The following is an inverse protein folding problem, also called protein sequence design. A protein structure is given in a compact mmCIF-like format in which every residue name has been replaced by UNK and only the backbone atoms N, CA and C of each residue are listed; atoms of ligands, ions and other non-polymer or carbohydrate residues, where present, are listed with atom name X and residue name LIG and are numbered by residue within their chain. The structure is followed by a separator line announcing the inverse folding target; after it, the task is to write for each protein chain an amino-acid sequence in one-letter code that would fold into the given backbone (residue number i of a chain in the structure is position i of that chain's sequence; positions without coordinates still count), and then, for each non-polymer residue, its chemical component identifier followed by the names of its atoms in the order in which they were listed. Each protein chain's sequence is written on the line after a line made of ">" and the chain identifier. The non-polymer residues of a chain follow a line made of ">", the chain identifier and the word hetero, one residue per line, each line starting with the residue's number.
data_IF_445194093021
#
_entry.id   IF_445194093021
#
_cell.length_a   1.000
_cell.length_b   1.000
_cell.length_c   1.000
_cell.angle_alpha   90.00
_cell.angle_beta   90.00
_cell.angle_gamma   90.00
#
_symmetry.space_group_name_H-M   'P 1'
#
loop_
_entity.id
_entity.type
_entity.pdbx_description
1 polymer ?
#
# COMPACT_ATOMS: atom_id res chain seq x y z
N UNK A 1 3.71 26.61 -2.39
CA UNK A 1 5.03 26.45 -2.21
C UNK A 1 5.51 24.90 -1.89
N UNK A 2 5.84 24.22 -3.18
CA UNK A 2 6.12 22.58 -2.52
C UNK A 2 7.32 22.26 -1.40
N UNK A 3 7.09 22.19 -0.50
CA UNK A 3 8.17 21.77 0.51
C UNK A 3 9.40 20.80 -0.07
N UNK A 4 10.19 20.38 0.54
CA UNK A 4 11.21 19.51 -0.38
C UNK A 4 10.95 17.64 -0.17
N UNK A 5 10.43 17.63 1.24
CA UNK A 5 9.53 16.38 1.37
C UNK A 5 8.21 16.18 0.23
N UNK A 6 7.25 16.85 0.20
CA UNK A 6 6.05 16.71 -0.62
C UNK A 6 6.59 16.18 -2.06
N UNK A 7 8.17 17.56 -2.52
CA UNK A 7 8.34 16.77 -3.86
C UNK A 7 8.93 16.03 -4.09
N UNK A 8 9.47 14.93 -3.09
CA UNK A 8 9.71 14.08 -3.05
C UNK A 8 8.39 12.72 -3.02
N UNK A 9 7.55 12.91 -2.39
CA UNK A 9 6.04 12.38 -2.39
C UNK A 9 5.57 12.32 -3.49
N UNK A 10 5.62 13.39 -4.48
CA UNK A 10 4.82 13.78 -5.18
C UNK A 10 5.87 13.07 -6.52
N UNK A 11 7.11 12.91 -6.83
CA UNK A 11 7.50 12.19 -7.40
C UNK A 11 7.73 10.72 -7.43
N UNK A 12 8.15 10.04 -6.11
CA UNK A 12 7.82 8.81 -5.43
C UNK A 12 6.23 8.09 -6.26
N UNK A 13 5.35 9.13 -5.53
CA UNK A 13 4.26 9.06 -5.93
C UNK A 13 3.38 8.74 -7.32
N UNK A 14 4.11 9.48 -8.41
CA UNK A 14 4.07 8.82 -9.94
C UNK A 14 4.44 7.89 -10.44
N UNK A 15 5.96 7.82 -10.05
CA UNK A 15 6.56 6.89 -10.63
C UNK A 15 5.77 5.44 -9.58
N UNK A 16 4.90 5.19 -9.09
CA UNK A 16 4.36 4.08 -8.60
C UNK A 16 2.61 4.05 -9.01
N UNK A 17 2.39 5.35 -9.80
CA UNK A 17 1.06 5.17 -10.61
C UNK A 17 1.51 4.97 -11.76
N UNK A 18 2.58 5.00 -12.16
CA UNK A 18 2.58 5.25 -14.36
C UNK A 18 2.47 4.05 -14.67
N UNK A 19 2.49 2.69 -13.68
CA UNK A 19 1.65 1.86 -14.23
C UNK A 19 0.39 1.30 -14.89
N UNK A 20 -0.67 2.66 -13.63
CA UNK A 20 -1.79 2.08 -13.72
C UNK A 20 -2.37 1.63 -12.15
N UNK A 21 -3.38 2.10 -11.94
CA UNK A 21 -4.00 1.48 -10.62
C UNK A 21 -3.71 0.47 -10.35
N UNK A 22 -4.51 -0.73 -11.67
CA UNK A 22 -4.34 -1.93 -11.49
C UNK A 22 -3.19 -2.79 -11.27
N UNK A 23 -1.82 -2.47 -12.08
CA UNK A 23 -0.64 -2.56 -11.19
C UNK A 23 -0.07 -2.56 -10.33
N UNK A 24 -0.53 -1.25 -9.84
CA UNK A 24 -0.07 -1.10 -8.40
C UNK A 24 -0.83 -2.10 -7.29
N UNK A 25 -2.34 -2.20 -7.40
CA UNK A 25 -2.94 -3.45 -6.70
C UNK A 25 -2.45 -4.93 -6.61
N UNK A 26 -1.98 -5.43 -8.33
CA UNK A 26 -1.47 -6.60 -8.35
C UNK A 26 -0.22 -6.94 -7.48
N UNK A 27 0.79 -5.56 -7.55
CA UNK A 27 1.93 -5.79 -7.12
C UNK A 27 2.14 -5.90 -5.48
N UNK A 28 0.93 -4.69 -5.14
CA UNK A 28 1.09 -4.51 -3.92
C UNK A 28 0.10 -5.09 -2.71
N UNK A 29 -0.48 -6.50 -3.89
CA UNK A 29 -1.87 -7.22 -3.04
C UNK A 29 -0.70 -8.60 -2.52
N UNK A 30 0.01 -8.78 -4.16
CA UNK A 30 0.37 -10.18 -4.03
C UNK A 30 1.65 -10.11 -2.97
N UNK A 31 2.58 -8.91 -2.92
CA UNK A 31 4.09 -8.58 -2.37
C UNK A 31 3.56 -8.76 -0.64
N UNK A 32 2.58 -7.65 -0.80
CA UNK A 32 2.22 -7.46 0.99
C UNK A 32 1.11 -8.89 1.49
N UNK A 33 0.56 -9.44 0.73
CA UNK A 33 -0.35 -10.73 1.13
C UNK A 33 0.59 -11.71 1.57
N UNK A 34 1.83 -11.97 0.67
CA UNK A 34 2.53 -12.94 0.90
C UNK A 34 3.50 -12.34 2.32
N UNK A 35 4.10 -11.66 1.80
CA UNK A 35 4.95 -10.95 3.65
C UNK A 35 3.88 -10.73 4.92
N UNK A 36 2.68 -10.55 4.66
CA UNK A 36 1.50 -10.83 5.89
C UNK A 36 1.37 -11.88 6.37
N UNK A 37 1.62 -13.31 5.19
CA UNK A 37 1.43 -14.47 5.36
C UNK A 37 2.57 -15.07 5.82
N UNK A 38 3.58 -14.84 5.36
CA UNK A 38 5.12 -15.29 6.32
C UNK A 38 5.12 -14.90 7.57
N UNK A 39 5.16 -13.58 7.47
CA UNK A 39 4.85 -13.01 9.25
C UNK A 39 4.32 -13.87 9.86
N UNK A 40 2.81 -14.06 9.15
CA UNK A 40 2.03 -15.24 10.19
C UNK A 40 2.27 -15.99 10.71
N UNK A 41 2.82 -17.22 9.34
CA UNK A 41 3.42 -18.27 9.98
C UNK A 41 4.23 -18.17 11.14
N UNK A 42 5.50 -17.72 10.60
CA UNK A 42 6.65 -17.46 11.94
C UNK A 42 5.62 -17.25 13.12
N UNK A 43 5.03 -15.97 13.20
CA UNK A 43 4.27 -15.65 14.69
C UNK A 43 3.55 -16.92 15.21
N UNK A 44 2.75 -17.44 14.33
CA UNK A 44 2.36 -18.65 15.01
C UNK A 44 3.50 -20.06 15.65
N UNK A 45 4.46 -20.32 14.49
CA UNK A 45 5.18 -21.30 14.49
C UNK A 45 5.95 -21.25 15.96
N UNK A 46 6.80 -20.10 15.71
CA UNK A 46 8.16 -19.64 16.81
C UNK A 46 7.60 -18.98 17.78
N UNK A 47 6.22 -18.24 17.95
CA UNK A 47 6.17 -17.18 19.47
C UNK A 47 5.09 -17.81 19.74
N UNK A 48 4.18 -18.60 19.23
CA UNK A 48 2.92 -18.93 19.78
C UNK A 48 3.06 -20.65 19.72
N UNK A 49 4.02 -21.12 19.36
CA UNK A 49 3.87 -22.46 19.17
C UNK A 49 3.03 -23.58 19.05
N UNK A 50 1.53 -22.26 18.12
CA UNK A 50 0.51 -23.10 17.53
C UNK A 50 0.71 -24.03 15.97
N UNK A 51 0.33 -24.89 16.09
CA UNK A 51 0.48 -25.65 15.16
C UNK A 51 -0.37 -24.79 14.05
N UNK A 52 -0.08 -24.99 12.69
CA UNK A 52 -0.91 -24.21 12.14
C UNK A 52 -1.80 -25.62 11.65
N UNK A 53 -3.22 -24.78 11.81
CA UNK A 53 -4.62 -25.50 11.19
C UNK A 53 -4.75 -26.16 9.95
N UNK A 54 -4.93 -27.38 9.79
CA UNK A 54 -5.39 -27.82 8.17
C UNK A 54 -6.65 -26.95 8.21
N UNK A 55 -6.97 -26.18 7.00
CA UNK A 55 -6.65 -26.39 5.75
C UNK A 55 -4.91 -25.06 5.85
N UNK A 56 -3.83 -25.87 5.11
CA UNK A 56 -2.76 -24.71 5.07
C UNK A 56 -3.01 -23.17 4.13
N UNK A 57 -3.83 -23.39 3.42
CA UNK A 57 -4.19 -22.42 2.49
C UNK A 57 -4.93 -21.00 3.14
N UNK A 58 -5.63 -21.22 4.14
CA UNK A 58 -6.21 -20.18 4.68
C UNK A 58 -5.71 -18.90 5.42
N UNK A 59 -3.98 -19.27 5.88
CA UNK A 59 -3.03 -18.31 5.83
C UNK A 59 -2.80 -17.39 4.49
N UNK A 60 -2.61 -17.93 3.60
CA UNK A 60 -2.43 -17.07 2.36
C UNK A 60 -3.18 -16.83 1.76
N UNK A 61 -4.56 -17.21 2.11
CA UNK A 61 -5.92 -16.80 1.26
C UNK A 61 -6.27 -15.48 2.04
N UNK A 62 -6.16 -15.20 2.97
CA UNK A 62 -6.24 -14.09 4.91
C UNK A 62 -5.19 -13.11 4.54
N UNK A 63 -4.14 -13.89 4.37
CA UNK A 63 -3.13 -12.98 3.80
C UNK A 63 -3.50 -11.75 2.59
N UNK A 64 -3.56 -12.51 1.46
CA UNK A 64 -3.91 -11.96 -0.13
C UNK A 64 -5.50 -10.92 0.35
N UNK A 65 -6.41 -11.39 1.00
CA UNK A 65 -7.12 -10.15 1.46
C UNK A 65 -6.38 -9.16 2.35
N UNK A 66 -5.79 -9.32 3.19
CA UNK A 66 -5.41 -8.06 4.22
C UNK A 66 -4.49 -7.58 3.04
N UNK A 67 -3.93 -7.48 2.08
CA UNK A 67 -2.76 -7.59 1.65
C UNK A 67 -3.82 -6.17 0.40
N UNK A 68 -4.78 -6.82 -0.18
CA UNK A 68 -5.32 -6.14 -0.98
C UNK A 68 -6.16 -4.99 -0.36
N UNK A 69 -6.73 -5.10 0.70
CA UNK A 69 -7.08 -4.74 1.67
C UNK A 69 -6.04 -2.71 1.82
N UNK A 70 -4.99 -3.35 2.44
CA UNK A 70 -3.90 -2.39 2.99
C UNK A 70 -3.43 -1.88 1.65
N UNK A 71 -3.14 -2.36 0.28
CA UNK A 71 -3.03 -1.92 -1.04
C UNK A 71 -4.15 -0.63 -1.21
N UNK A 72 -5.66 -0.98 -1.49
CA UNK A 72 -6.63 -0.03 -1.87
C UNK A 72 -7.06 0.75 -0.77
N UNK A 73 -6.23 0.64 0.25
CA UNK A 73 -6.45 2.25 1.36
C UNK A 73 -5.13 2.70 1.52
N UNK A 74 -4.15 2.13 1.12
CA UNK A 74 -2.65 2.87 1.15
C UNK A 74 -2.65 4.06 -0.16
N UNK A 75 -3.68 3.12 -1.55
CA UNK A 75 -3.44 4.03 -2.74
C UNK A 75 -4.59 5.44 -2.39
N UNK A 76 -6.10 4.94 -1.39
CA UNK A 76 -6.86 6.03 -1.45
C UNK A 76 -6.19 7.54 -0.68
N UNK A 77 -5.10 6.64 0.40
CA UNK A 77 -4.40 7.44 1.27
C UNK A 77 -3.39 8.57 0.84
N UNK A 78 -2.61 7.63 -0.33
CA UNK A 78 -1.70 8.64 -0.93
C UNK A 78 -2.32 9.64 -2.34
N UNK A 79 -3.43 9.01 -2.87
CA UNK A 79 -4.16 9.92 -4.01
C UNK A 79 -4.88 11.25 -2.89
N UNK A 80 -5.35 10.98 -2.39
CA UNK A 80 -6.04 12.37 -1.46
C UNK A 80 -4.79 12.93 -1.09
N UNK A 81 -3.90 12.62 -0.24
CA UNK A 81 -2.29 13.36 -0.48
C UNK A 81 -2.01 14.41 -1.46
N UNK A 82 -1.67 13.48 -2.81
CA UNK A 82 -1.02 14.16 -4.16
C UNK A 82 -2.67 15.17 -4.49
N UNK A 83 -3.72 15.12 -4.27
CA UNK A 83 -4.17 15.93 -5.18
C UNK A 83 -4.88 17.38 -4.16
N UNK A 84 -4.38 16.99 -2.50
CA UNK A 84 -4.87 18.28 -1.73
C UNK A 84 -3.65 19.11 -2.09
N UNK A 85 -2.00 18.25 -2.55
CA UNK A 85 -0.53 19.20 -2.57
C UNK A 85 -0.84 20.15 -4.07
N UNK A 86 -1.11 19.15 -4.95
CA UNK A 86 -1.44 19.78 -6.56
C UNK A 86 -2.47 21.21 -6.43
N UNK A 87 -4.17 20.69 -5.68
CA UNK A 87 -4.87 21.99 -5.86
C UNK A 87 -4.46 22.94 -5.04
N UNK A 88 -3.80 22.94 -4.14
CA UNK A 88 -3.17 23.40 -3.07
C UNK A 88 -2.28 24.93 -4.06
N UNK A 89 -1.40 24.18 -4.81
CA UNK A 89 -0.42 25.29 -5.26
C UNK A 89 -0.82 25.31 -6.55
N UNK A 90 -1.43 24.97 -7.79
CA UNK A 90 -2.99 25.84 -8.07
C UNK A 90 -3.50 27.13 -8.35
N UNK A 91 -4.44 26.32 -6.67
CA UNK A 91 -4.84 28.25 -6.33
C UNK A 91 -4.25 28.87 -6.01
N UNK A 92 -2.76 28.79 -5.45
CA UNK A 92 -1.74 29.53 -5.16
C UNK A 92 -0.87 30.37 -6.94
N UNK A 93 -0.83 29.53 -8.10
CA UNK A 93 -0.70 30.05 -9.08
C UNK A 93 -1.61 30.76 -9.79
N UNK A 94 -3.26 30.73 -9.13
CA UNK A 94 -3.89 31.59 -9.45
C UNK A 94 -4.21 32.56 -8.84
N UNK A 95 -3.77 33.00 -7.89
CA UNK A 95 -4.27 34.20 -7.15
C UNK A 95 -2.85 35.48 -7.28
N UNK A 96 -1.92 34.51 -8.10
CA UNK A 96 -0.66 35.55 -8.62
C UNK A 96 -0.72 35.99 -9.92
#
# INVERSE_FOLDING_TARGET
>A
MISREEKRFIRSWEEQREGGKWSYYLLYTFAGGFIISLLTYISLLWFMQVRVPKPYWLIPAIGLVAGAIISATVWRINERRFKKIIRREVKLGQEK
#
